data_IF_365399617381
#
_entry.id   IF_365399617381
#
_cell.length_a   1.000
_cell.length_b   1.000
_cell.length_c   1.000
_cell.angle_alpha   90.00
_cell.angle_beta   90.00
_cell.angle_gamma   90.00
#
_symmetry.space_group_name_H-M   'P 1'
#
loop_
_entity.id
_entity.type
_entity.pdbx_description
1 polymer ?
#
# COMPACT_ATOMS: atom_id res chain seq x y z
N UNK A 1 -14.37 8.94 -5.78
CA UNK A 1 -14.28 8.79 -7.34
C UNK A 1 -12.84 7.58 -7.66
N UNK A 2 -13.06 7.07 -8.80
CA UNK A 2 -12.03 5.50 -8.81
C UNK A 2 -11.32 5.63 -9.77
N UNK A 3 -10.97 7.48 -10.14
CA UNK A 3 -9.92 7.95 -11.13
C UNK A 3 -8.88 8.16 -10.55
N UNK A 4 -7.83 8.29 -11.04
CA UNK A 4 -6.65 9.34 -10.06
C UNK A 4 -5.60 9.76 -11.48
N UNK A 5 -4.69 10.79 -11.30
CA UNK A 5 -3.69 11.37 -12.34
C UNK A 5 -4.00 12.28 -12.88
N UNK A 6 -2.53 12.54 -13.40
CA UNK A 6 -2.36 13.95 -14.20
C UNK A 6 -1.84 13.66 -15.21
N UNK A 7 -0.62 12.94 -15.63
CA UNK A 7 0.05 12.52 -16.89
C UNK A 7 -0.22 10.99 -17.15
N UNK A 8 -0.18 10.10 -16.16
CA UNK A 8 -1.04 8.76 -15.67
C UNK A 8 -2.00 9.24 -15.19
N UNK A 9 -3.28 8.56 -16.29
CA UNK A 9 -4.82 8.52 -15.03
C UNK A 9 -5.13 7.08 -15.29
N UNK A 10 -5.52 6.79 -14.00
CA UNK A 10 -5.80 5.42 -12.97
C UNK A 10 -7.54 5.55 -13.20
N UNK A 11 -7.81 4.43 -13.72
CA UNK A 11 -9.44 4.25 -13.53
C UNK A 11 -9.64 2.81 -13.11
N UNK A 12 -9.93 2.60 -11.45
CA UNK A 12 -10.08 1.23 -11.22
C UNK A 12 -11.59 1.11 -10.93
N UNK A 13 -11.96 -0.56 -11.07
CA UNK A 13 -13.24 -1.06 -11.24
C UNK A 13 -13.34 -2.13 -10.71
N UNK A 14 -14.58 -2.72 -10.16
CA UNK A 14 -14.67 -4.69 -10.16
C UNK A 14 -15.12 -4.36 -8.68
N UNK A 15 -15.48 -5.51 -8.01
CA UNK A 15 -15.68 -6.00 -6.20
C UNK A 15 -15.26 -7.17 -6.67
N UNK A 16 -15.19 -6.94 -4.64
CA UNK A 16 -14.21 -8.51 -4.17
C UNK A 16 -14.72 -9.49 -4.88
N UNK A 17 -16.03 -9.83 -5.11
CA UNK A 17 -16.89 -11.05 -5.21
C UNK A 17 -17.90 -10.53 -6.50
N UNK A 18 -17.64 -9.82 -7.32
CA UNK A 18 -17.98 -9.44 -9.03
C UNK A 18 -17.02 -10.51 -9.74
N UNK A 19 -17.63 -10.70 -11.01
CA UNK A 19 -16.90 -12.08 -11.87
C UNK A 19 -15.08 -11.44 -12.08
N UNK A 20 -15.24 -9.94 -12.50
CA UNK A 20 -13.30 -9.12 -12.03
C UNK A 20 -13.27 -8.50 -11.56
N UNK A 21 -11.87 -8.22 -11.15
CA UNK A 21 -12.01 -6.34 -10.93
C UNK A 21 -10.49 -6.13 -11.98
N UNK A 22 -10.60 -5.01 -12.16
CA UNK A 22 -9.48 -4.49 -13.05
C UNK A 22 -9.00 -2.88 -12.93
N UNK A 23 -8.49 -2.24 -14.20
CA UNK A 23 -7.16 -1.16 -14.05
C UNK A 23 -7.63 -0.48 -15.90
N UNK A 24 -7.81 0.46 -16.12
CA UNK A 24 -7.61 1.39 -17.14
C UNK A 24 -6.55 2.16 -16.89
N UNK A 25 -5.31 1.92 -17.53
CA UNK A 25 -4.33 2.81 -17.80
C UNK A 25 -4.50 3.63 -18.70
N UNK A 26 -3.80 5.18 -18.50
CA UNK A 26 -3.91 5.87 -19.88
C UNK A 26 -2.93 6.70 -19.54
N UNK A 27 -2.09 7.22 -20.85
CA UNK A 27 -0.99 8.26 -20.49
C UNK A 27 0.59 7.87 -20.22
N UNK A 28 0.71 5.96 -20.76
CA UNK A 28 1.89 5.47 -21.31
C UNK A 28 2.42 5.34 -22.31
N UNK A 29 3.50 6.40 -22.46
CA UNK A 29 4.05 5.90 -24.07
C UNK A 29 4.29 4.86 -24.77
N UNK A 30 3.89 4.97 -25.95
CA UNK A 30 3.75 3.72 -26.35
C UNK A 30 5.49 3.39 -27.22
N UNK A 31 5.39 1.62 -27.06
CA UNK A 31 6.96 1.78 -26.75
C UNK A 31 7.83 1.09 -25.67
N UNK A 32 6.61 1.57 -24.26
CA UNK A 32 7.21 0.99 -23.30
C UNK A 32 7.05 -0.44 -22.68
N UNK A 33 8.27 -1.06 -22.15
CA UNK A 33 8.24 -2.24 -22.30
C UNK A 33 7.73 -2.71 -20.96
N UNK A 34 6.83 -3.47 -21.40
CA UNK A 34 6.38 -4.51 -20.22
C UNK A 34 7.02 -5.43 -19.63
N UNK A 35 7.26 -5.44 -18.26
CA UNK A 35 8.50 -6.84 -17.66
C UNK A 35 7.26 -7.87 -17.40
N UNK A 36 6.51 -8.44 -17.64
CA UNK A 36 5.56 -9.30 -16.91
C UNK A 36 5.79 -10.51 -16.05
N UNK A 37 7.22 -10.74 -16.19
CA UNK A 37 8.13 -11.64 -15.17
C UNK A 37 8.12 -10.92 -13.87
N UNK A 38 8.56 -9.28 -14.12
CA UNK A 38 8.40 -8.67 -12.98
C UNK A 38 7.41 -8.17 -12.10
N UNK A 39 6.47 -7.79 -13.27
CA UNK A 39 4.75 -7.76 -12.67
C UNK A 39 4.86 -8.56 -11.71
N UNK A 40 4.77 -9.48 -12.27
CA UNK A 40 4.37 -11.27 -11.57
C UNK A 40 4.94 -11.35 -9.96
N UNK A 41 5.98 -11.07 -10.23
CA UNK A 41 6.96 -11.38 -8.89
C UNK A 41 6.57 -10.36 -7.89
N UNK A 42 5.90 -9.11 -8.01
CA UNK A 42 5.87 -8.32 -7.21
C UNK A 42 4.19 -8.36 -6.79
N UNK A 43 3.22 -8.67 -8.14
CA UNK A 43 1.91 -8.90 -7.65
C UNK A 43 2.31 -10.07 -6.49
N UNK A 44 2.88 -11.18 -6.41
CA UNK A 44 3.30 -12.23 -5.64
C UNK A 44 3.68 -12.23 -4.17
N UNK A 45 4.49 -10.49 -4.01
CA UNK A 45 4.58 -10.35 -2.58
C UNK A 45 3.44 -9.86 -2.02
N UNK A 46 2.21 -9.41 -2.56
CA UNK A 46 0.87 -8.94 -1.92
C UNK A 46 0.14 -10.54 -1.97
N UNK A 47 0.14 -11.33 -2.27
CA UNK A 47 -0.77 -12.67 -2.58
C UNK A 47 -0.62 -12.94 -0.57
N UNK A 48 -2.30 -13.21 -0.69
CA UNK A 48 -2.08 -14.58 0.92
C UNK A 48 -1.51 -15.59 0.71
N UNK A 49 -1.54 -16.62 1.95
CA UNK A 49 -1.07 -18.09 1.99
C UNK A 49 0.26 -17.88 1.60
N UNK A 50 0.94 -16.96 1.91
CA UNK A 50 2.53 -17.43 2.12
C UNK A 50 3.05 -17.57 2.86
N UNK A 51 2.29 -17.55 4.21
CA UNK A 51 2.85 -17.68 6.13
C UNK A 51 1.67 -18.22 6.39
N UNK A 52 2.19 -18.69 8.05
CA UNK A 52 0.90 -19.36 8.94
C UNK A 52 0.34 -18.22 9.49
N UNK A 53 0.54 -16.95 9.47
CA UNK A 53 0.02 -16.06 10.33
C UNK A 53 -1.11 -15.27 9.10
N UNK A 54 -1.21 -15.58 7.90
CA UNK A 54 -1.88 -15.37 6.91
C UNK A 54 -2.96 -15.76 6.51
N UNK A 55 -4.27 -15.35 5.82
CA UNK A 55 -5.33 -16.59 5.35
C UNK A 55 -5.46 -17.34 4.38
N UNK A 56 -5.78 -18.28 4.52
CA UNK A 56 -5.78 -19.58 3.90
C UNK A 56 -6.23 -19.36 2.42
N UNK A 57 -6.83 -18.12 2.37
CA UNK A 57 -7.35 -18.11 0.88
C UNK A 57 -6.25 -18.37 -0.24
N UNK A 58 -6.42 -18.87 -1.28
CA UNK A 58 -5.74 -18.81 -2.12
C UNK A 58 -5.79 -18.49 -3.78
N UNK A 59 -5.95 -17.46 -4.26
CA UNK A 59 -5.80 -16.71 -5.38
C UNK A 59 -5.10 -16.90 -6.02
N UNK A 60 -5.20 -16.94 -7.41
CA UNK A 60 -3.98 -16.87 -8.54
C UNK A 60 -3.12 -15.56 -9.06
N UNK A 61 -4.03 -14.79 -8.80
CA UNK A 61 -3.83 -13.60 -9.10
C UNK A 61 -3.56 -12.91 -10.47
N UNK A 62 -3.95 -13.96 -11.42
CA UNK A 62 -3.57 -14.25 -13.06
C UNK A 62 -4.40 -12.67 -13.47
N UNK A 63 -3.64 -12.16 -14.03
CA UNK A 63 -4.35 -11.35 -15.33
C UNK A 63 -4.25 -11.32 -16.36
N UNK A 64 -5.77 -10.44 -17.06
CA UNK A 64 -5.83 -10.83 -18.60
C UNK A 64 -5.36 -8.98 -19.21
N UNK A 65 -4.64 -8.80 -20.31
CA UNK A 65 -4.49 -7.46 -21.01
C UNK A 65 -4.81 -7.32 -21.92
N UNK A 66 -6.18 -6.81 -21.81
CA UNK A 66 -6.82 -6.33 -23.03
C UNK A 66 -6.88 -5.14 -24.44
N UNK A 67 -6.09 -4.29 -23.85
CA UNK A 67 -5.52 -3.37 -24.79
C UNK A 67 -4.28 -2.74 -24.35
N UNK A 68 -4.05 -1.79 -24.86
CA UNK A 68 -3.07 -1.02 -25.32
C UNK A 68 -1.43 -1.80 -25.22
N UNK A 69 -1.30 -3.24 -25.04
CA UNK A 69 -0.21 -4.26 -25.24
C UNK A 69 -0.13 -4.94 -26.86
N UNK A 70 1.23 -5.14 -27.09
CA UNK A 70 1.59 -5.52 -28.30
C UNK A 70 3.09 -5.71 -28.18
N UNK A 71 3.35 -6.75 -28.34
CA UNK A 71 4.86 -7.61 -28.62
C UNK A 71 5.12 -7.46 -27.22
N UNK A 72 5.05 -7.25 -26.39
CA UNK A 72 6.05 -6.93 -25.18
C UNK A 72 5.67 -5.58 -24.85
N UNK A 73 5.08 -4.56 -25.38
CA UNK A 73 5.03 -3.11 -25.67
C UNK A 73 3.79 -2.59 -25.08
N UNK A 74 3.60 -1.29 -24.47
CA UNK A 74 2.59 -0.11 -24.58
C UNK A 74 2.22 0.01 -25.88
N UNK A 75 1.02 0.40 -26.78
CA UNK A 75 0.76 0.69 -27.69
C UNK A 75 0.20 2.60 -27.92
N UNK A 76 0.59 2.70 -26.90
CA UNK A 76 -0.37 4.47 -26.46
C UNK A 76 -1.65 4.08 -26.56
N UNK A 77 -2.29 3.20 -26.80
CA UNK A 77 -3.50 3.07 -26.37
C UNK A 77 -3.94 2.94 -25.07
N UNK A 78 -5.30 2.91 -24.10
CA UNK A 78 -5.60 2.74 -23.00
C UNK A 78 -4.93 1.24 -22.94
N UNK A 79 -4.04 1.01 -21.44
CA UNK A 79 -3.42 -0.33 -20.88
C UNK A 79 -4.97 -0.74 -20.22
N UNK A 80 -5.62 -1.49 -20.77
CA UNK A 80 -6.51 -2.16 -19.42
C UNK A 80 -6.15 -4.16 -19.45
N UNK A 81 -6.28 -4.14 -17.77
CA UNK A 81 -6.23 -5.29 -17.33
C UNK A 81 -7.24 -5.26 -16.52
N UNK A 82 -7.30 -6.83 -16.33
CA UNK A 82 -8.76 -7.34 -15.39
C UNK A 82 -7.47 -8.34 -14.47
N UNK A 83 -8.37 -8.76 -13.74
CA UNK A 83 -8.46 -9.89 -12.58
C UNK A 83 -9.58 -10.68 -12.43
N UNK A 84 -9.51 -12.08 -12.90
CA UNK A 84 -10.98 -12.98 -12.83
C UNK A 84 -10.84 -13.31 -11.38
N UNK A 85 -11.92 -12.85 -10.30
CA UNK A 85 -12.30 -13.32 -9.21
C UNK A 85 -12.95 -15.05 -9.54
N UNK A 86 -11.97 -15.71 -8.76
CA UNK A 86 -11.80 -17.24 -9.23
C UNK A 86 -12.63 -18.18 -7.84
N UNK A 87 -12.40 -17.60 -6.63
CA UNK A 87 -12.24 -18.29 -5.28
C UNK A 87 -13.71 -17.70 -4.02
N UNK A 88 -14.70 -17.14 -4.67
CA UNK A 88 -15.59 -16.51 -4.08
C UNK A 88 -16.85 -16.99 -3.30
N UNK A 89 -16.71 -16.94 -2.16
CA UNK A 89 -17.75 -17.74 -0.94
C UNK A 89 -18.82 -17.00 -0.42
N UNK A 90 -19.64 -16.81 -1.29
CA UNK A 90 -20.71 -15.18 -1.17
C UNK A 90 -21.71 -15.67 0.37
N UNK A 91 -21.54 -17.25 0.55
CA UNK A 91 -22.62 -17.88 1.60
C UNK A 91 -22.15 -17.58 2.86
N UNK A 92 -20.86 -16.89 2.82
CA UNK A 92 -20.32 -16.32 4.17
C UNK A 92 -21.08 -14.70 5.08
N UNK A 93 -21.29 -14.10 3.86
CA UNK A 93 -21.71 -12.70 4.20
C UNK A 93 -23.13 -12.82 4.30
N UNK A 94 -23.54 -14.03 4.39
CA UNK A 94 -25.47 -13.52 4.32
C UNK A 94 -25.85 -12.89 6.09
N UNK A 95 -25.13 -13.41 6.94
CA UNK A 95 -25.25 -12.53 8.19
C UNK A 95 -24.66 -11.30 8.18
N UNK A 96 -23.86 -11.27 7.26
CA UNK A 96 -23.42 -9.77 7.13
C UNK A 96 -24.31 -8.46 6.92
N UNK A 97 -25.38 -8.81 5.62
CA UNK A 97 -26.43 -7.99 5.43
C UNK A 97 -27.35 -7.08 6.33
N UNK A 98 -27.42 -7.92 7.73
CA UNK A 98 -27.79 -7.09 8.85
C UNK A 98 -27.05 -6.61 9.72
N UNK A 99 -26.27 -7.67 10.34
CA UNK A 99 -25.41 -7.15 11.52
C UNK A 99 -23.87 -6.19 10.62
N UNK A 100 -23.83 -4.91 11.39
CA UNK A 100 -22.66 -4.13 11.06
C UNK A 100 -21.44 -4.63 11.50
N UNK A 101 -20.29 -4.59 10.53
CA UNK A 101 -19.01 -4.85 10.96
C UNK A 101 -18.58 -3.82 12.18
N UNK A 102 -18.06 -4.22 12.88
CA UNK A 102 -17.38 -2.84 13.69
C UNK A 102 -16.10 -2.63 12.85
N UNK A 103 -15.86 -0.96 12.82
CA UNK A 103 -14.52 -1.01 12.20
C UNK A 103 -14.50 -0.63 10.93
N UNK A 104 -15.74 -1.66 10.01
CA UNK A 104 -15.63 -1.71 8.54
C UNK A 104 -16.28 -0.34 7.73
N UNK A 105 -16.17 -0.97 6.70
CA UNK A 105 -17.10 0.31 6.02
C UNK A 105 -18.85 0.14 5.81
N UNK A 106 -19.58 -1.59 5.99
CA UNK A 106 -20.55 -2.05 6.10
C UNK A 106 -21.77 -0.75 6.12
N UNK A 107 -21.62 0.34 7.53
CA UNK A 107 -22.73 1.20 7.75
C UNK A 107 -22.69 2.73 6.64
N UNK A 108 -21.63 3.31 6.79
CA UNK A 108 -21.76 4.29 5.87
C UNK A 108 -21.72 3.70 4.52
N UNK A 109 -21.57 2.75 3.80
CA UNK A 109 -21.60 2.52 2.50
C UNK A 109 -23.24 2.63 2.32
N UNK A 110 -23.79 1.29 3.33
CA UNK A 110 -25.06 1.00 2.99
C UNK A 110 -25.84 2.39 2.61
N UNK A 111 -25.73 3.31 3.95
CA UNK A 111 -25.98 4.68 3.77
C UNK A 111 -25.92 5.78 2.10
N UNK A 112 -24.44 5.56 2.21
CA UNK A 112 -24.38 6.78 0.53
C UNK A 112 -24.65 5.81 -0.32
N UNK A 113 -24.72 4.47 -0.58
CA UNK A 113 -25.23 3.80 -1.46
C UNK A 113 -26.60 3.20 -1.51
N UNK A 114 -27.25 3.60 -0.51
CA UNK A 114 -28.88 3.40 -0.76
C UNK A 114 -28.65 1.31 -0.51
N UNK A 115 -27.96 1.57 0.10
CA UNK A 115 -28.14 -0.06 0.22
C UNK A 115 -27.80 -0.90 -1.06
N UNK A 116 -27.56 -0.48 -2.27
CA UNK A 116 -27.56 -0.89 -3.41
C UNK A 116 -25.67 -1.59 -3.94
N UNK A 117 -24.84 -1.08 -2.99
CA UNK A 117 -23.55 -1.49 -2.73
C UNK A 117 -23.05 -2.87 -2.91
N UNK A 118 -22.78 -3.83 -3.51
CA UNK A 118 -21.83 -4.96 -2.93
C UNK A 118 -21.34 -5.15 -1.68
N UNK A 119 -21.86 -5.99 -0.95
CA UNK A 119 -21.46 -5.87 0.50
C UNK A 119 -20.50 -7.04 0.79
N UNK A 120 -20.52 -8.28 -0.37
CA UNK A 120 -19.79 -9.32 -0.94
C UNK A 120 -18.73 -9.23 -0.64
N UNK A 121 -17.45 -10.27 0.62
CA UNK A 121 -16.24 -9.52 0.55
C UNK A 121 -15.43 -8.22 1.10
N UNK A 122 -16.54 -7.27 1.17
CA UNK A 122 -16.07 -5.99 1.41
C UNK A 122 -16.54 -5.36 0.24
N UNK A 123 -16.86 -6.02 -0.80
CA UNK A 123 -16.92 -5.59 -2.20
C UNK A 123 -16.12 -4.35 -3.11
N UNK A 124 -16.42 -2.91 -3.31
CA UNK A 124 -15.60 -2.04 -3.78
C UNK A 124 -14.21 -1.60 -2.40
N UNK A 125 -14.69 -2.01 -1.13
CA UNK A 125 -13.70 -1.56 -0.23
C UNK A 125 -12.84 -2.33 -0.19
N UNK A 126 -13.54 -3.73 -0.55
CA UNK A 126 -11.77 -5.06 -0.18
C UNK A 126 -10.29 -4.31 -0.64
N UNK A 127 -9.58 -5.18 0.32
CA UNK A 127 -7.84 -4.40 0.22
C UNK A 127 -8.01 -5.64 -1.08
N UNK A 128 -8.68 -6.28 -1.10
CA UNK A 128 -8.15 -6.99 -3.05
C UNK A 128 -8.50 -6.29 -4.16
N UNK A 129 -9.18 -5.03 -3.66
CA UNK A 129 -9.15 -3.65 -5.12
C UNK A 129 -7.71 -3.09 -5.19
N UNK A 130 -6.77 -3.39 -4.51
CA UNK A 130 -5.79 -2.88 -4.42
C UNK A 130 -4.54 -3.86 -5.20
N UNK A 131 -4.50 -4.79 -5.72
CA UNK A 131 -4.42 -5.76 -6.94
C UNK A 131 -3.73 -4.96 -7.95
N UNK A 132 -5.19 -4.25 -8.83
CA UNK A 132 -4.75 -3.37 -9.70
C UNK A 132 -4.04 -2.14 -9.40
N UNK A 133 -3.63 -1.40 -8.35
CA UNK A 133 -2.65 -0.70 -8.00
C UNK A 133 -1.26 -1.22 -8.02
N UNK A 134 -1.08 -2.08 -7.44
CA UNK A 134 -0.33 -3.30 -7.41
C UNK A 134 0.16 -3.60 -9.03
N UNK A 135 -0.71 -4.15 -9.96
CA UNK A 135 -0.32 -4.16 -11.33
C UNK A 135 0.52 -3.10 -12.07
N UNK A 136 -0.01 -1.44 -11.33
CA UNK A 136 0.39 -0.59 -12.36
C UNK A 136 1.25 0.27 -11.48
N UNK A 137 1.38 -0.01 -10.35
CA UNK A 137 2.60 0.35 -9.17
C UNK A 137 4.01 -0.44 -9.80
N UNK A 138 3.81 -1.69 -10.19
CA UNK A 138 5.23 -2.38 -10.92
C UNK A 138 5.57 -1.96 -12.15
N UNK A 139 4.42 -1.82 -13.45
CA UNK A 139 4.93 -0.60 -14.49
C UNK A 139 5.82 0.41 -14.13
N UNK A 140 4.94 0.77 -13.40
CA UNK A 140 5.42 2.55 -12.97
C UNK A 140 6.84 1.90 -11.97
N UNK A 141 7.44 1.17 -11.21
CA UNK A 141 8.78 0.22 -10.48
C UNK A 141 9.71 0.31 -11.80
N UNK A 142 8.92 -0.43 -12.69
CA UNK A 142 10.19 -1.14 -13.66
C UNK A 142 10.74 0.55 -14.71
N UNK A 143 9.82 1.30 -14.72
CA UNK A 143 10.23 2.70 -15.51
C UNK A 143 11.20 3.70 -14.40
N UNK A 144 10.82 3.59 -13.54
CA UNK A 144 11.65 4.24 -12.80
C UNK A 144 13.06 3.62 -11.90
N UNK A 145 12.71 2.61 -12.51
CA UNK A 145 14.25 1.38 -12.49
C UNK A 145 15.29 1.81 -13.42
N UNK A 146 14.27 1.92 -14.51
CA UNK A 146 15.66 1.97 -15.70
C UNK A 146 16.26 3.76 -15.50
N UNK A 147 15.30 4.57 -15.00
CA UNK A 147 16.25 6.26 -14.80
C UNK A 147 16.66 5.96 -13.31
N UNK A 148 17.48 5.05 -12.80
CA UNK A 148 18.21 5.14 -11.16
C UNK A 148 17.34 4.70 -10.17
N UNK A 149 16.01 5.25 -9.99
CA UNK A 149 15.37 5.67 -9.12
C UNK A 149 14.55 4.23 -8.43
N UNK A 150 15.00 4.23 -7.21
CA UNK A 150 14.92 2.69 -6.30
C UNK A 150 13.88 3.07 -4.81
N UNK A 151 12.83 1.98 -4.90
CA UNK A 151 11.94 2.20 -3.96
C UNK A 151 12.04 1.02 -3.04
N UNK A 152 11.70 1.24 -2.18
CA UNK A 152 11.86 -0.12 -0.99
C UNK A 152 11.25 0.50 0.57
N UNK A 153 10.29 -0.63 0.60
CA UNK A 153 9.52 -0.20 2.11
C UNK A 153 9.89 -2.02 2.81
N UNK A 154 9.89 -1.46 4.63
CA UNK A 154 9.85 -2.43 5.22
C UNK A 154 8.83 -2.02 6.23
N UNK A 155 8.64 -3.24 7.10
CA UNK A 155 7.76 -3.27 8.62
C UNK A 155 8.70 -2.46 9.69
N UNK A 156 8.35 -1.23 9.84
CA UNK A 156 8.77 -0.23 11.02
C UNK A 156 8.12 -0.20 12.18
N UNK A 157 6.88 -0.81 12.38
CA UNK A 157 6.44 -1.50 13.77
C UNK A 157 5.33 -2.45 13.56
N UNK A 158 5.22 -3.17 14.62
CA UNK A 158 4.41 -4.31 14.73
C UNK A 158 3.91 -4.32 16.37
N UNK A 159 2.89 -3.30 17.12
CA UNK A 159 2.91 -3.63 18.81
C UNK A 159 4.18 -2.99 18.96
N UNK A 160 5.12 -3.73 20.17
CA UNK A 160 6.22 -3.39 20.30
C UNK A 160 7.51 -3.80 19.61
N UNK A 161 7.65 -4.29 18.80
CA UNK A 161 8.69 -4.60 18.01
C UNK A 161 8.76 -3.44 17.08
N UNK A 162 9.63 -2.81 17.10
CA UNK A 162 9.86 -1.67 16.47
C UNK A 162 11.30 -1.63 15.74
N UNK A 163 11.70 -1.51 14.38
CA UNK A 163 12.50 -1.58 13.57
C UNK A 163 13.63 -0.34 13.54
N UNK A 164 14.75 -0.06 12.67
CA UNK A 164 15.55 0.96 11.84
C UNK A 164 14.63 2.24 11.18
N UNK A 165 15.12 3.23 10.95
CA UNK A 165 14.48 3.75 9.75
C UNK A 165 15.30 4.26 9.07
N UNK A 166 15.02 4.12 7.91
CA UNK A 166 15.50 4.64 6.60
C UNK A 166 16.19 6.17 6.39
N UNK A 167 15.68 7.20 7.33
CA UNK A 167 16.20 8.20 7.54
C UNK A 167 17.77 8.03 8.09
N UNK A 168 18.21 6.85 8.35
CA UNK A 168 19.45 6.29 9.00
C UNK A 168 20.34 5.83 7.36
N UNK A 169 19.72 5.81 6.14
CA UNK A 169 20.62 5.70 5.48
C UNK A 169 20.46 6.73 4.43
N UNK A 170 21.77 7.29 4.02
CA UNK A 170 21.63 8.24 3.45
C UNK A 170 21.70 7.79 1.18
N UNK A 171 22.19 7.04 1.55
CA UNK A 171 22.14 5.64 0.12
C UNK A 171 22.00 4.60 0.33
N UNK A 172 21.63 3.50 -0.97
CA UNK A 172 20.70 2.32 -0.96
C UNK A 172 22.01 1.48 -0.39
N UNK A 173 21.69 0.79 0.66
CA UNK A 173 22.33 -0.52 1.43
C UNK A 173 21.65 -1.94 0.20
N UNK A 174 22.81 -1.96 -0.67
CA UNK A 174 21.53 -3.17 -1.40
C UNK A 174 21.60 -4.65 -0.78
N UNK A 175 22.83 -4.63 0.50
CA UNK A 175 22.78 -5.95 0.67
C UNK A 175 21.75 -6.38 1.89
N UNK A 176 21.58 -5.34 2.72
CA UNK A 176 20.15 -4.63 3.94
C UNK A 176 19.27 -4.93 2.84
N UNK A 177 18.81 -4.15 2.09
CA UNK A 177 17.70 -3.77 1.22
C UNK A 177 17.18 -4.77 0.15
N UNK A 178 18.46 -5.80 -0.04
CA UNK A 178 17.59 -6.86 -1.50
C UNK A 178 16.86 -7.46 -0.40
N UNK A 179 17.02 -8.14 0.94
CA UNK A 179 16.40 -8.84 1.68
C UNK A 179 15.02 -8.38 1.45
N UNK A 180 14.58 -7.07 2.00
CA UNK A 180 13.42 -6.39 2.23
C UNK A 180 12.46 -6.75 1.17
N UNK A 181 12.98 -6.86 -0.25
CA UNK A 181 11.91 -7.80 -1.27
C UNK A 181 11.26 -8.85 -1.24
N UNK A 182 12.42 -10.00 -0.97
CA UNK A 182 12.16 -11.48 -0.72
C UNK A 182 11.79 -11.50 0.41
N UNK A 183 11.46 -11.09 1.48
CA UNK A 183 10.82 -11.74 3.06
C UNK A 183 10.00 -11.64 2.87
N UNK A 184 8.76 -12.27 3.30
CA UNK A 184 7.58 -11.86 3.78
C UNK A 184 7.09 -11.50 5.04
N UNK A 185 8.01 -10.86 5.84
CA UNK A 185 7.65 -10.23 6.94
C UNK A 185 9.45 -8.90 6.86
N UNK A 186 9.47 -8.08 6.26
CA UNK A 186 10.59 -7.41 5.76
C UNK A 186 10.77 -6.58 6.79
N UNK A 187 11.94 -6.78 7.92
CA UNK A 187 12.41 -6.28 7.76
C UNK A 187 13.73 -5.36 8.07
N UNK A 188 14.38 -4.67 8.73
CA UNK A 188 16.07 -4.05 8.41
C UNK A 188 16.81 -5.01 9.04
N UNK A 189 16.19 -5.20 10.24
CA UNK A 189 17.23 -6.05 10.96
C UNK A 189 16.74 -7.50 11.31
N UNK A 190 17.25 -8.68 10.48
CA UNK A 190 17.28 -9.80 10.00
C UNK A 190 16.29 -10.50 11.71
N UNK A 191 16.55 -9.98 12.99
CA UNK A 191 16.03 -10.73 14.53
C UNK A 191 14.96 -10.48 14.55
N UNK A 192 14.06 -9.59 13.98
CA UNK A 192 13.14 -9.21 14.40
C UNK A 192 12.01 -10.00 13.23
N UNK A 193 12.41 -10.01 12.22
CA UNK A 193 11.80 -11.33 11.60
C UNK A 193 10.93 -12.17 12.58
N UNK A 194 11.87 -13.07 13.48
CA UNK A 194 11.73 -14.12 14.07
C UNK A 194 10.65 -13.64 15.27
N UNK A 195 10.82 -12.59 15.94
CA UNK A 195 9.82 -11.92 17.17
C UNK A 195 8.63 -11.80 16.54
N UNK A 196 8.65 -11.10 15.16
CA UNK A 196 7.34 -10.93 14.76
C UNK A 196 6.48 -12.35 14.52
N UNK A 197 6.88 -12.69 13.73
CA UNK A 197 6.44 -14.00 13.37
C UNK A 197 5.87 -15.08 14.19
N UNK A 198 6.67 -15.01 15.41
CA UNK A 198 6.14 -15.23 16.81
C UNK A 198 4.68 -14.96 17.63
N UNK A 199 4.93 -13.44 17.33
CA UNK A 199 3.75 -12.30 17.68
C UNK A 199 2.69 -12.83 17.15
N UNK A 200 2.86 -13.16 15.53
CA UNK A 200 1.61 -12.67 14.93
C UNK A 200 1.02 -14.16 14.98
N UNK A 201 1.92 -15.77 15.36
CA UNK A 201 0.97 -16.58 15.65
C UNK A 201 0.33 -16.57 16.63
N UNK A 202 0.64 -16.12 17.99
CA UNK A 202 0.25 -15.86 18.97
C UNK A 202 -1.69 -14.89 18.57
N UNK A 203 -1.32 -13.84 18.41
CA UNK A 203 -2.59 -13.00 17.68
C UNK A 203 -3.78 -13.90 16.89
N UNK A 204 -3.17 -14.15 16.30
CA UNK A 204 -3.76 -15.55 15.10
C UNK A 204 -4.65 -16.31 16.03
N UNK A 205 -3.88 -17.16 16.83
CA UNK A 205 -4.63 -18.07 17.51
C UNK A 205 -5.51 -17.36 18.90
N UNK A 206 -5.32 -16.17 18.85
CA UNK A 206 -6.33 -15.39 19.85
C UNK A 206 -7.65 -15.35 19.45
N UNK A 207 -7.59 -15.56 18.08
CA UNK A 207 -8.90 -14.77 17.27
C UNK A 207 -8.92 -13.58 16.69
N UNK A 208 -7.59 -12.31 17.32
CA UNK A 208 -7.69 -11.59 16.87
C UNK A 208 -7.09 -10.84 15.84
N UNK A 209 -6.86 -9.54 15.98
CA UNK A 209 -5.90 -8.99 14.74
C UNK A 209 -4.74 -7.97 15.44
N UNK A 210 -3.51 -7.34 14.27
CA UNK A 210 -3.27 -6.39 15.01
C UNK A 210 -2.63 -5.51 13.27
N UNK A 211 -2.76 -4.22 13.47
CA UNK A 211 -1.51 -3.19 12.74
C UNK A 211 -0.72 -2.98 12.52
N UNK A 212 -0.16 -2.35 12.31
CA UNK A 212 1.29 -2.17 11.74
C UNK A 212 1.84 -0.33 11.42
N UNK A 213 3.10 -0.17 11.61
CA UNK A 213 3.61 0.81 10.62
C UNK A 213 4.47 -0.05 9.32
N UNK A 214 4.19 1.00 8.32
CA UNK A 214 5.12 0.69 6.81
C UNK A 214 5.96 1.96 7.01
N UNK A 215 6.98 2.12 6.78
CA UNK A 215 8.12 2.91 6.72
C UNK A 215 8.45 2.59 4.86
N UNK A 216 8.21 3.71 4.05
CA UNK A 216 8.82 3.64 2.33
C UNK A 216 9.83 4.33 2.24
N UNK A 217 10.70 3.81 1.53
CA UNK A 217 11.84 5.37 0.71
C UNK A 217 12.01 5.19 -0.82
N UNK A 218 12.09 6.14 -1.13
CA UNK A 218 12.39 6.34 -2.58
C UNK A 218 13.91 7.17 -2.49
N UNK A 219 14.98 6.36 -3.47
CA UNK A 219 16.15 7.25 -3.80
C UNK A 219 16.41 7.71 -4.72
N UNK A 220 17.84 8.51 -4.94
CA UNK A 220 18.09 8.74 -6.18
C UNK A 220 17.03 9.79 -6.73
N UNK A 221 15.66 10.28 -6.22
CA UNK A 221 15.34 11.21 -6.69
C UNK A 221 16.04 12.58 -7.24
N UNK A 222 15.43 13.06 -8.30
CA UNK A 222 16.22 15.11 -8.89
C UNK A 222 15.84 15.62 -7.71
N UNK A 223 16.50 16.61 -7.64
CA UNK A 223 15.85 17.73 -6.97
C UNK A 223 15.06 18.52 -7.43
N UNK A 224 13.96 19.29 -6.77
CA UNK A 224 13.07 19.85 -7.63
C UNK A 224 11.90 19.21 -8.02
N UNK A 225 12.03 18.07 -7.92
CA UNK A 225 10.68 17.02 -8.47
C UNK A 225 9.82 17.81 -7.47
N UNK A 226 8.33 17.68 -7.76
CA UNK A 226 7.26 18.34 -7.42
C UNK A 226 6.61 19.53 -7.80
N UNK A 227 5.91 20.67 -6.68
CA UNK A 227 4.96 21.57 -7.29
C UNK A 227 4.84 22.28 -5.57
N UNK A 228 4.65 23.43 -5.47
CA UNK A 228 4.10 23.77 -4.01
C UNK A 228 2.94 23.81 -4.04
N UNK A 229 2.33 23.78 -2.65
CA UNK A 229 0.76 24.00 -1.96
C UNK A 229 -0.10 22.89 -2.48
N UNK A 230 -0.61 22.37 -3.47
CA UNK A 230 -1.81 21.48 -3.88
C UNK A 230 -1.29 20.43 -3.84
N UNK A 231 -0.62 20.13 -4.89
CA UNK A 231 0.25 19.20 -5.44
C UNK A 231 1.53 18.93 -5.38
N UNK A 232 1.81 19.22 -4.02
CA UNK A 232 3.35 19.05 -2.93
C UNK A 232 3.33 17.63 -3.46
N UNK A 233 4.85 16.85 -3.28
CA UNK A 233 4.91 15.48 -3.27
C UNK A 233 4.26 14.79 -2.01
N UNK A 234 4.19 15.41 -0.57
CA UNK A 234 3.70 15.08 0.44
C UNK A 234 1.82 14.97 0.06
N UNK A 235 1.66 15.63 -0.55
CA UNK A 235 -0.06 15.89 -1.09
C UNK A 235 -0.32 14.99 -2.11
N UNK A 236 0.61 14.43 -2.85
CA UNK A 236 0.17 13.63 -3.73
C UNK A 236 0.67 11.76 -3.41
N UNK A 237 0.92 11.85 -2.55
CA UNK A 237 1.93 10.23 -2.23
C UNK A 237 0.76 10.09 -0.72
N UNK A 238 0.31 11.21 -0.39
CA UNK A 238 -1.28 11.13 1.18
C UNK A 238 -2.39 10.94 0.36
N UNK A 239 -2.70 11.70 -0.83
CA UNK A 239 -3.94 11.20 -1.92
C UNK A 239 -3.97 9.67 -1.79
N UNK A 240 -2.90 8.89 -3.01
CA UNK A 240 -2.75 7.58 -2.60
C UNK A 240 -2.82 6.60 -1.81
N UNK A 241 -1.74 7.18 -0.47
CA UNK A 241 -1.85 6.34 0.58
C UNK A 241 -3.31 6.26 1.51
N UNK A 242 -3.90 7.11 1.40
CA UNK A 242 -5.45 7.27 1.78
C UNK A 242 -6.27 6.51 0.88
N UNK A 243 -5.87 6.17 -0.40
CA UNK A 243 -6.55 5.14 -1.29
C UNK A 243 -6.27 3.91 -0.67
N UNK A 244 -5.38 3.38 -0.08
CA UNK A 244 -5.26 2.25 -0.07
C UNK A 244 -6.38 1.76 1.61
N UNK A 245 -7.02 1.18 1.39
CA UNK A 245 -7.97 0.48 2.65
C UNK A 245 -6.96 0.05 3.65
N UNK A 246 -7.26 0.47 5.13
CA UNK A 246 -6.79 0.24 6.21
C UNK A 246 -5.55 1.20 6.01
N UNK A 247 -5.11 2.31 5.75
CA UNK A 247 -4.68 3.46 6.20
C UNK A 247 -5.27 4.15 7.12
N UNK A 248 -4.83 4.91 8.06
CA UNK A 248 -5.30 5.48 8.95
C UNK A 248 -4.19 7.16 9.51
N UNK A 249 -2.96 7.26 9.26
CA UNK A 249 -2.02 7.89 9.55
C UNK A 249 -0.95 8.22 8.12
N UNK A 250 -0.71 8.90 7.61
CA UNK A 250 0.90 9.44 7.20
C UNK A 250 1.48 9.79 7.77
N UNK A 251 2.88 10.25 7.70
CA UNK A 251 4.03 11.24 8.17
C UNK A 251 5.38 10.87 7.55
N UNK A 252 6.01 12.22 7.33
CA UNK A 252 7.28 12.68 6.50
C UNK A 252 8.18 12.71 7.14
N UNK A 253 9.63 12.18 6.99
CA UNK A 253 10.64 12.16 7.75
C UNK A 253 10.79 11.97 8.97
N UNK A 254 10.64 12.58 10.56
CA UNK A 254 10.40 12.47 11.29
C UNK A 254 8.78 12.64 11.90
N UNK A 255 7.94 13.14 10.90
CA UNK A 255 7.00 13.44 11.17
C UNK A 255 6.56 14.30 12.36
N UNK A 256 5.59 13.61 13.25
CA UNK A 256 5.27 14.07 14.33
C UNK A 256 6.24 14.45 15.46
N UNK A 257 6.98 13.93 15.70
CA UNK A 257 8.54 14.40 16.74
C UNK A 257 9.24 15.29 16.31
N UNK A 258 9.12 16.33 15.21
CA UNK A 258 8.96 17.66 14.97
C UNK A 258 8.61 18.20 15.95
N UNK A 259 7.61 18.10 16.80
CA UNK A 259 6.79 18.89 18.23
C UNK A 259 7.76 18.58 19.34
N UNK A 260 8.30 17.81 19.49
CA UNK A 260 9.27 17.41 20.26
C UNK A 260 10.81 18.03 20.63
N UNK A 261 11.02 18.63 19.67
CA UNK A 261 12.57 19.07 19.25
C UNK A 261 12.64 20.79 19.10
N UNK A 262 13.89 21.37 19.38
CA UNK A 262 13.70 22.50 18.55
C UNK A 262 14.35 22.91 17.23
N UNK A 263 14.00 23.99 16.38
CA UNK A 263 14.52 24.31 14.94
C UNK A 263 15.70 24.41 14.98
N UNK A 264 16.68 24.21 15.87
CA UNK A 264 18.15 23.85 15.71
C UNK A 264 18.36 22.39 15.53
N UNK A 265 18.10 21.71 16.19
CA UNK A 265 18.13 20.21 15.79
C UNK A 265 17.32 19.86 15.13
N UNK A 266 16.06 20.15 14.48
CA UNK A 266 14.95 19.89 13.41
C UNK A 266 15.86 20.28 11.89
N UNK A 267 16.48 20.90 11.73
CA UNK A 267 16.88 21.51 10.66
C UNK A 267 17.90 20.61 9.91
N UNK A 268 18.12 20.68 8.60
CA UNK A 268 19.00 19.49 7.97
C UNK A 268 19.63 20.03 7.39
N UNK A 269 21.37 20.83 7.74
CA UNK A 269 21.95 21.37 7.70
C UNK A 269 22.62 20.60 6.37
N UNK A 270 23.10 21.67 5.41
CA UNK A 270 23.86 21.35 4.38
C UNK A 270 24.95 21.59 4.52
N UNK A 271 25.32 20.25 3.45
CA UNK A 271 27.51 20.23 3.29
C UNK A 271 27.08 20.15 1.49
N UNK A 272 28.54 20.30 1.43
CA UNK A 272 29.00 19.70 -0.03
C UNK A 272 30.12 18.66 -0.01
N UNK A 273 29.29 17.61 -0.59
CA UNK A 273 30.02 16.39 -0.99
C UNK A 273 30.23 16.24 -2.97
N UNK A 274 31.52 16.30 -3.20
CA UNK A 274 31.67 15.86 -4.53
C UNK A 274 30.91 16.38 -5.79
N UNK A 275 30.63 18.13 -5.54
CA UNK A 275 30.24 18.95 -5.84
C UNK A 275 28.73 18.76 -6.73
N UNK A 276 27.99 18.19 -5.04
CA UNK A 276 26.46 18.02 -4.43
C UNK A 276 26.19 18.32 -3.47
N UNK A 277 24.77 18.98 -3.74
CA UNK A 277 24.36 19.36 -2.44
C UNK A 277 24.22 18.58 -1.36
N UNK A 278 23.86 17.82 -0.25
CA UNK A 278 23.30 17.11 0.91
C UNK A 278 23.55 17.63 2.19
N UNK A 279 22.40 17.09 2.77
CA UNK A 279 22.13 17.07 3.96
C UNK A 279 22.88 16.72 4.95
N UNK A 280 22.88 16.62 6.30
CA UNK A 280 24.09 16.25 7.77
C UNK A 280 22.82 14.75 7.84
N UNK A 281 21.40 15.68 7.91
CA UNK A 281 20.08 14.74 8.41
C UNK A 281 19.03 14.42 7.28
N UNK A 282 18.52 13.90 7.52
CA UNK A 282 17.23 14.22 6.68
C UNK A 282 15.54 14.02 7.89
N UNK A 283 15.83 14.70 8.57
CA UNK A 283 14.77 15.10 9.38
C UNK A 283 13.02 15.10 8.77
N UNK A 284 13.42 16.32 7.63
CA UNK A 284 11.96 16.58 7.00
C UNK A 284 11.97 15.22 5.58
N UNK A 285 12.52 14.20 5.69
CA UNK A 285 12.23 13.17 4.77
C UNK A 285 12.44 13.19 3.54
N UNK A 286 12.86 14.24 2.90
CA UNK A 286 13.47 14.13 1.40
C UNK A 286 12.72 15.27 0.81
N UNK A 287 11.91 15.98 1.22
CA UNK A 287 11.10 17.12 0.96
C UNK A 287 10.81 18.15 1.32
N UNK A 288 11.47 19.05 0.98
CA UNK A 288 11.47 20.63 1.32
C UNK A 288 9.96 21.76 0.57
N UNK A 289 9.48 21.99 1.42
CA UNK A 289 8.22 23.18 0.44
C UNK A 289 7.25 22.45 -0.98
N UNK A 290 7.27 21.20 -0.26
CA UNK A 290 6.40 20.09 -1.49
C UNK A 290 7.84 19.51 -2.60
N UNK A 291 8.91 19.71 -2.45
CA UNK A 291 9.67 19.59 -3.69
C UNK A 291 10.51 18.81 -3.30
N UNK A 292 11.70 17.91 -4.12
CA UNK A 292 11.98 17.17 -3.63
C UNK A 292 13.95 17.33 -3.31
N UNK A 293 14.52 17.03 -2.70
CA UNK A 293 16.04 17.48 -1.97
C UNK A 293 17.00 16.61 -2.59
N UNK A 294 16.95 16.04 -3.51
CA UNK A 294 17.86 14.83 -3.46
C UNK A 294 18.56 13.99 -2.70
N UNK A 295 17.70 14.14 -1.66
CA UNK A 295 17.93 13.09 -0.21
C UNK A 295 16.88 11.88 -0.02
N UNK A 296 17.26 10.68 -0.01
CA UNK A 296 16.24 9.98 -0.25
C UNK A 296 14.38 10.38 0.73
N UNK A 297 13.23 10.17 -0.19
CA UNK A 297 12.14 10.68 -0.10
C UNK A 297 11.60 9.52 0.96
N UNK A 298 11.17 9.71 2.38
CA UNK A 298 11.57 8.96 3.71
C UNK A 298 9.77 9.05 4.12
N UNK A 299 8.89 8.22 4.15
CA UNK A 299 7.85 8.73 4.75
C UNK A 299 7.11 7.05 5.45
N UNK A 300 5.91 7.31 6.45
CA UNK A 300 5.71 6.09 7.10
C UNK A 300 4.19 6.06 7.11
N UNK A 301 3.63 5.06 6.74
CA UNK A 301 1.59 4.77 7.07
C UNK A 301 1.67 3.85 7.95
N UNK A 302 0.43 4.28 8.99
CA UNK A 302 -0.26 3.63 9.52
C UNK A 302 -1.57 2.98 9.16
N UNK A 303 -1.44 1.10 9.45
CA UNK A 303 -2.20 0.26 8.99
C UNK A 303 -2.75 0.16 10.37
N UNK A 304 -4.70 -0.03 10.24
CA UNK A 304 -5.37 -0.70 11.43
C UNK A 304 -5.33 -1.78 11.45
N UNK A 305 -5.34 -2.35 12.11
CA UNK A 305 -6.30 -3.80 12.43
C UNK A 305 -7.21 -4.18 11.54
N UNK A 306 -7.26 -5.45 11.35
CA UNK A 306 -8.34 -6.28 10.26
C UNK A 306 -9.69 -5.90 11.09
N UNK A 307 -10.66 -5.65 10.71
CA UNK A 307 -11.77 -5.42 11.47
C UNK A 307 -12.53 -6.65 11.89
N UNK A 308 -12.24 -7.67 10.91
CA UNK A 308 -12.38 -9.41 10.87
C UNK A 308 -12.03 -9.70 11.77
N UNK A 309 -12.66 -10.01 12.63
CA UNK A 309 -11.65 -10.77 13.88
C UNK A 309 -12.99 -12.18 14.58
N UNK A 310 -12.42 -13.18 14.65
CA UNK A 310 -13.13 -14.22 15.42
C UNK A 310 -13.50 -14.03 16.82
N UNK A 311 -13.05 -13.12 17.74
CA UNK A 311 -13.76 -12.71 19.17
C UNK A 311 -15.23 -11.85 18.60
N UNK A 312 -16.06 -12.33 19.56
CA UNK A 312 -17.25 -11.43 19.74
C UNK A 312 -16.96 -10.38 20.23
N UNK A 313 -17.96 -9.15 19.28
CA UNK A 313 -17.91 -7.85 19.23
C UNK A 313 -19.86 -7.16 19.33
N UNK A 314 -19.61 -6.41 19.89
CA UNK A 314 -20.84 -5.83 20.11
C UNK A 314 -21.58 -5.00 18.48
N UNK A 315 -22.48 -4.87 18.27
CA UNK A 315 -23.25 -4.32 17.13
C UNK A 315 -24.03 -3.96 16.93
N UNK A 316 -24.99 -3.84 15.86
CA UNK A 316 -26.16 -3.36 15.74
C UNK A 316 -26.94 -4.26 14.61
N UNK A 317 -27.83 -4.70 14.65
CA UNK A 317 -28.59 -5.67 13.72
C UNK A 317 -29.45 -4.39 12.79
N UNK A 318 -29.36 -4.18 11.67
CA UNK A 318 -30.26 -2.81 11.23
C UNK A 318 -31.02 -2.64 10.64
N UNK A 319 -32.08 -4.09 10.71
CA UNK A 319 -32.79 -4.51 10.04
C UNK A 319 -34.20 -4.64 11.53
N UNK A 320 -33.45 -5.05 12.55
CA UNK A 320 -34.59 -4.97 13.58
C UNK A 320 -34.37 -4.24 14.69
N UNK A 321 -33.01 -2.71 14.30
CA UNK A 321 -33.10 -1.69 15.15
C UNK A 321 -32.30 -1.80 16.37
N UNK A 322 -32.17 -2.94 17.00
CA UNK A 322 -31.33 -3.46 18.09
C UNK A 322 -29.85 -3.46 18.20
N UNK A 323 -29.47 -3.31 19.44
CA UNK A 323 -28.24 -4.00 19.60
C UNK A 323 -28.20 -5.47 19.43
N UNK A 324 -27.00 -6.20 19.22
CA UNK A 324 -26.75 -7.47 18.73
C UNK A 324 -24.85 -7.88 18.90
N UNK A 325 -24.91 -8.97 18.78
CA UNK A 325 -23.40 -9.76 19.00
C UNK A 325 -23.12 -10.23 17.59
N UNK A 326 -22.05 -9.50 16.90
CA UNK A 326 -21.55 -10.29 15.75
C UNK A 326 -20.13 -11.89 16.35
N UNK A 327 -19.85 -12.08 16.12
CA UNK A 327 -19.12 -13.37 15.79
C UNK A 327 -18.61 -13.65 14.54
N UNK A 328 -17.59 -13.14 13.86
CA UNK A 328 -17.37 -13.44 12.50
C UNK A 328 -15.77 -14.84 12.34
N UNK A 329 -17.00 -15.79 11.72
CA UNK A 329 -16.32 -17.28 11.10
C UNK A 329 -15.97 -16.65 9.95
N UNK A 330 -14.31 -17.16 10.10
CA UNK A 330 -13.77 -17.40 8.59
C UNK A 330 -12.56 -17.02 8.45
N UNK A 331 -11.14 -17.34 7.23
CA UNK A 331 -10.17 -17.13 7.28
C UNK A 331 -9.67 -15.75 6.98
N UNK A 332 -9.26 -15.01 8.51
CA UNK A 332 -8.68 -13.86 8.23
C UNK A 332 -7.17 -13.48 8.37
N UNK A 333 -6.49 -12.04 7.85
CA UNK A 333 -5.52 -12.11 8.28
C UNK A 333 -5.34 -11.39 9.85
N UNK A 334 -4.56 -12.28 10.27
CA UNK A 334 -4.20 -11.85 11.80
C UNK A 334 -3.27 -10.11 11.93
N UNK A 335 -2.94 -10.33 10.66
CA UNK A 335 -1.86 -8.48 10.64
C UNK A 335 -1.69 -8.50 8.20
N UNK A 336 -2.47 -7.36 8.21
CA UNK A 336 -2.34 -7.35 6.79
C UNK A 336 -1.17 -6.45 6.32
N UNK A 337 -0.36 -5.50 7.14
CA UNK A 337 0.83 -5.14 7.00
C UNK A 337 1.95 -5.93 5.95
N UNK A 338 2.49 -6.59 5.99
CA UNK A 338 3.27 -7.62 5.17
C UNK A 338 2.80 -7.52 3.35
N UNK A 339 1.25 -7.50 3.43
CA UNK A 339 0.48 -7.52 2.04
C UNK A 339 0.23 -6.20 1.26
N UNK A 340 0.24 -5.20 2.16
CA UNK A 340 0.11 -3.82 2.18
C UNK A 340 1.09 -3.12 1.60
N UNK A 341 2.40 -3.20 2.07
CA UNK A 341 4.24 -2.98 1.86
C UNK A 341 4.09 -2.68 0.15
N UNK A 342 3.97 -4.14 -0.94
CA UNK A 342 4.09 -3.51 -1.86
C UNK A 342 2.93 -2.67 -2.78
N UNK A 343 1.93 -2.58 -1.97
CA UNK A 343 1.19 -1.33 -2.57
C UNK A 343 1.50 -0.24 -2.45
N UNK A 344 1.97 -0.03 -0.98
CA UNK A 344 2.43 1.39 -0.78
C UNK A 344 3.82 1.78 -1.41
N UNK A 345 4.67 0.27 -1.74
CA UNK A 345 5.78 1.05 -3.10
C UNK A 345 5.29 1.17 -3.85
N UNK A 346 3.67 0.83 -4.73
CA UNK A 346 3.45 0.68 -5.62
C UNK A 346 2.45 2.22 -5.26
N UNK A 347 2.08 2.96 -5.05
CA UNK A 347 1.06 4.06 -4.77
C UNK A 347 2.27 5.36 -4.76
N UNK A 348 3.91 4.99 -4.29
CA UNK A 348 4.76 5.67 -4.37
C UNK A 348 5.69 5.74 -5.72
N UNK A 349 5.69 4.62 -6.71
CA UNK A 349 5.92 4.68 -7.84
C UNK A 349 5.03 5.44 -8.85
N UNK A 350 4.15 5.23 -8.64
CA UNK A 350 2.90 5.95 -9.23
C UNK A 350 3.03 7.86 -9.15
N UNK A 351 3.10 7.84 -8.09
CA UNK A 351 2.80 9.64 -7.51
C UNK A 351 3.95 9.93 -8.12
N UNK A 352 5.32 9.06 -8.06
CA UNK A 352 6.70 9.78 -9.10
C UNK A 352 6.71 9.64 -10.21
N UNK A 353 6.32 8.99 -10.90
CA UNK A 353 5.87 8.94 -12.30
C UNK A 353 4.79 9.94 -12.72
N UNK A 354 3.87 9.99 -11.97
CA UNK A 354 2.93 11.08 -12.54
C UNK A 354 3.51 12.70 -12.51
N UNK A 355 5.21 12.51 -11.68
CA UNK A 355 5.70 13.96 -11.75
C UNK A 355 6.58 13.94 -12.73
N UNK A 356 7.09 12.44 -12.94
CA UNK A 356 8.51 13.08 -14.00
C UNK A 356 7.93 12.71 -15.49
N UNK A 357 6.74 12.34 -16.05
CA UNK A 357 6.49 11.79 -17.00
C UNK A 357 6.18 13.71 -17.94
#
# INVERSE_FOLDING_TARGET
MNTWGTKIRLSIFGESHGEALGIIIDGLEAGTKLNLENINKFIDRRRAGKSSFTTSRKEKDEFRILSGYKDGHTTGAPLCVIFENTNTQSKDYENLKVLLRPNHADYPAAIKFEGFNDIRGGGHFSGRITLALTFVGAVAMDILEEKGIKIFSHIKKILDIKDKSFLEFKEVDVDKFKNLKESSLAFIEDDLEIKAKELLEKIKLSGNSVGGEIECACYNLPVGLGSPFFDSLESKISHLAFSVPAVKGIQFGIGFDFSNILGSEANDLYYLEDDKIKTKTNNNGGILGGLSTGMPLVFSVVIKPTPSISIEQETVNVKEMKNDILKISGRHDACIVPRVMPVIEAITALAILDEIL
#
